data_IF_916726972851
#
_entry.id   IF_916726972851
#
_cell.length_a   1.000
_cell.length_b   1.000
_cell.length_c   1.000
_cell.angle_alpha   90.00
_cell.angle_beta   90.00
_cell.angle_gamma   90.00
#
_symmetry.space_group_name_H-M   'P 1'
#
loop_
_entity.id
_entity.type
_entity.pdbx_description
1 polymer ?
#
# COMPACT_ATOMS: atom_id res chain seq x y z
N UNK A 1 -3.75 5.98 12.58
CA UNK A 1 -4.20 7.42 12.80
C UNK A 1 -2.57 8.02 13.56
N UNK A 2 -1.74 7.72 13.94
CA UNK A 2 -0.64 8.21 14.86
C UNK A 2 0.09 9.08 13.96
N UNK A 3 0.44 8.94 12.59
CA UNK A 3 0.52 10.24 11.59
C UNK A 3 0.14 11.38 11.47
N UNK A 4 -1.32 10.80 10.42
CA UNK A 4 -2.15 11.34 9.63
C UNK A 4 -2.61 12.86 10.37
N UNK A 5 -2.80 12.40 11.97
CA UNK A 5 -3.83 13.53 12.66
C UNK A 5 -2.75 14.46 13.22
N UNK A 6 -1.70 14.32 13.79
CA UNK A 6 -0.87 15.02 14.33
C UNK A 6 0.07 16.01 13.00
N UNK A 7 0.03 15.48 11.62
CA UNK A 7 0.45 16.28 10.83
C UNK A 7 -0.50 17.36 10.09
N UNK A 8 -1.78 16.75 10.49
CA UNK A 8 -2.66 17.79 10.22
C UNK A 8 -3.21 18.53 11.01
N UNK A 9 -3.09 18.73 12.07
CA UNK A 9 -2.73 19.79 13.09
C UNK A 9 -1.32 20.68 12.94
N UNK A 10 -0.30 20.34 12.70
CA UNK A 10 1.11 21.31 12.61
C UNK A 10 0.55 21.71 11.02
N UNK A 11 -0.18 21.41 10.13
CA UNK A 11 0.17 21.80 8.45
C UNK A 11 -1.51 22.82 8.60
N UNK A 12 -2.57 22.83 9.73
CA UNK A 12 -3.45 23.29 9.92
C UNK A 12 -4.50 23.22 9.50
N UNK A 13 -4.63 22.01 8.51
CA UNK A 13 -5.86 20.79 8.26
C UNK A 13 -7.15 20.74 9.31
N UNK A 14 -8.08 21.28 8.60
CA UNK A 14 -9.51 21.14 9.57
C UNK A 14 -10.06 20.10 9.28
N UNK A 15 -9.66 19.10 8.53
CA UNK A 15 -10.34 17.77 7.57
C UNK A 15 -9.62 17.20 7.59
N UNK A 16 -9.55 15.14 7.40
CA UNK A 16 -9.00 14.18 7.38
C UNK A 16 -9.98 13.34 6.80
N UNK A 17 -9.72 12.66 5.11
CA UNK A 17 -11.05 12.51 5.01
C UNK A 17 -10.66 10.78 4.57
N UNK A 18 -10.77 9.80 5.11
CA UNK A 18 -10.79 8.28 5.17
C UNK A 18 -10.95 8.37 3.78
N UNK A 19 -10.34 7.30 3.12
CA UNK A 19 -10.66 6.73 1.91
C UNK A 19 -10.83 5.71 1.31
N UNK A 20 -10.96 4.50 3.03
CA UNK A 20 -10.47 3.24 2.17
C UNK A 20 -11.81 2.79 3.16
N UNK A 21 -13.17 2.12 2.83
CA UNK A 21 -13.52 1.75 3.98
C UNK A 21 -14.10 0.12 4.23
N UNK A 22 -13.25 -0.56 4.00
CA UNK A 22 -12.78 -1.83 4.41
C UNK A 22 -13.69 -3.00 4.40
N UNK A 23 -15.19 -2.23 3.01
CA UNK A 23 -16.08 -3.31 2.50
C UNK A 23 -16.04 -4.53 2.17
N UNK A 24 -14.29 -5.15 2.10
CA UNK A 24 -14.08 -6.80 1.68
C UNK A 24 -13.57 -6.80 2.74
N UNK A 25 -13.81 -6.73 3.97
CA UNK A 25 -13.16 -7.65 5.52
C UNK A 25 -14.01 -9.16 5.33
N UNK A 26 -15.38 -9.38 5.20
CA UNK A 26 -15.97 -10.48 5.00
C UNK A 26 -15.37 -11.72 3.71
N UNK A 27 -15.51 -10.55 2.97
CA UNK A 27 -15.08 -11.77 1.83
C UNK A 27 -13.73 -11.97 1.81
N UNK A 28 -12.84 -11.12 2.46
CA UNK A 28 -11.41 -11.66 2.40
C UNK A 28 -11.39 -12.53 3.32
N UNK A 29 -12.02 -12.71 4.76
CA UNK A 29 -11.98 -13.33 5.74
C UNK A 29 -12.14 -15.01 5.05
N UNK A 30 -13.45 -15.10 4.51
CA UNK A 30 -13.93 -16.26 4.14
C UNK A 30 -12.84 -17.06 2.98
N UNK A 31 -12.05 -16.39 2.44
CA UNK A 31 -11.06 -16.52 1.19
C UNK A 31 -9.52 -17.03 2.35
N UNK A 32 -9.29 -16.07 3.34
CA UNK A 32 -7.68 -16.63 4.02
C UNK A 32 -8.41 -17.78 4.87
N UNK A 33 -9.76 -17.97 5.10
CA UNK A 33 -10.39 -19.18 5.78
C UNK A 33 -10.12 -20.70 4.67
N UNK A 34 -9.74 -20.71 3.52
CA UNK A 34 -10.01 -21.40 3.18
C UNK A 34 -8.59 -22.34 3.24
N UNK A 35 -8.36 -23.61 3.71
CA UNK A 35 -6.95 -24.74 3.61
C UNK A 35 -6.38 -24.21 2.82
N UNK A 36 -6.17 -24.43 1.64
CA UNK A 36 -4.85 -23.73 1.27
C UNK A 36 -4.60 -22.31 1.68
N UNK A 37 -5.13 -21.67 2.47
CA UNK A 37 -4.33 -20.13 2.48
C UNK A 37 -3.79 -20.62 4.37
N UNK A 38 -5.00 -21.33 4.40
CA UNK A 38 -4.42 -21.72 6.29
C UNK A 38 -3.20 -22.85 6.07
N UNK A 39 -3.23 -23.69 4.99
CA UNK A 39 -1.66 -24.75 5.58
C UNK A 39 -0.71 -23.52 5.39
N UNK A 40 -0.72 -22.80 4.65
CA UNK A 40 0.58 -21.61 4.60
C UNK A 40 1.91 -22.84 4.30
N UNK A 41 1.26 -23.84 3.12
CA UNK A 41 2.61 -24.72 2.95
C UNK A 41 3.28 -24.21 1.29
N UNK A 42 2.74 -23.55 1.00
CA UNK A 42 2.73 -23.22 -0.43
C UNK A 42 4.25 -22.74 -0.78
N UNK A 43 5.35 -23.36 -1.16
CA UNK A 43 6.72 -22.88 -1.50
C UNK A 43 6.87 -21.26 -1.99
N UNK A 44 5.78 -21.02 -2.77
CA UNK A 44 6.10 -19.72 -3.60
C UNK A 44 5.71 -18.72 -2.25
N UNK A 45 4.80 -18.87 -1.60
CA UNK A 45 3.99 -18.27 -0.13
C UNK A 45 4.85 -18.04 0.44
N UNK A 46 5.48 -19.26 0.90
CA UNK A 46 7.24 -19.12 1.39
C UNK A 46 8.03 -18.33 1.59
N UNK A 47 8.48 -18.44 0.19
CA UNK A 47 9.21 -17.28 -0.51
C UNK A 47 8.98 -15.98 -0.38
N UNK A 48 7.94 -15.91 -0.64
CA UNK A 48 7.36 -14.38 -0.72
C UNK A 48 7.60 -13.67 0.60
N UNK A 49 7.15 -14.26 1.82
CA UNK A 49 7.07 -13.81 3.24
C UNK A 49 8.55 -13.38 3.52
N UNK A 50 9.65 -14.42 3.20
CA UNK A 50 11.28 -14.10 3.13
C UNK A 50 11.72 -13.37 2.17
N UNK A 51 10.59 -12.40 1.15
CA UNK A 51 11.29 -11.52 0.17
C UNK A 51 12.46 -10.89 1.20
N UNK A 52 13.88 -9.98 0.50
CA UNK A 52 14.75 -9.50 0.77
C UNK A 52 14.50 -7.92 1.35
N UNK A 53 12.93 -7.70 0.39
CA UNK A 53 12.91 -5.75 0.76
C UNK A 53 12.14 -6.09 2.17
N UNK A 54 11.83 -7.28 2.44
CA UNK A 54 10.66 -7.65 3.88
C UNK A 54 12.05 -7.21 5.04
N UNK A 55 13.04 -8.24 4.84
CA UNK A 55 13.97 -8.06 5.49
C UNK A 55 14.66 -6.76 5.95
N UNK A 56 15.01 -5.84 5.02
CA UNK A 56 15.43 -4.91 4.70
C UNK A 56 14.52 -4.01 5.60
N UNK A 57 13.29 -4.07 5.29
CA UNK A 57 12.24 -3.01 5.91
C UNK A 57 12.44 -3.62 7.74
N UNK A 58 12.88 -4.54 7.91
CA UNK A 58 12.44 -5.18 9.78
C UNK A 58 13.96 -4.39 9.65
N UNK A 59 14.94 -4.66 9.08
CA UNK A 59 16.41 -3.85 9.56
C UNK A 59 16.37 -2.61 9.91
N UNK A 60 15.80 -1.91 8.90
CA UNK A 60 15.82 -0.56 9.12
C UNK A 60 14.95 0.03 10.14
N UNK A 61 13.60 -0.96 10.17
CA UNK A 61 12.98 -0.50 11.33
C UNK A 61 13.67 -0.64 13.01
N UNK A 62 14.06 -1.48 12.94
CA UNK A 62 14.55 -2.00 14.20
C UNK A 62 16.08 -1.16 14.68
N UNK A 63 16.58 -0.69 13.65
CA UNK A 63 17.67 0.86 13.82
C UNK A 63 17.31 2.07 13.97
N UNK A 64 15.97 2.40 13.03
CA UNK A 64 15.29 3.07 13.13
C UNK A 64 14.50 3.57 14.56
N UNK A 65 14.53 2.20 15.45
CA UNK A 65 13.94 2.20 17.21
C UNK A 65 14.97 2.40 17.67
N UNK A 66 16.11 1.95 17.53
CA UNK A 66 17.05 2.50 18.45
C UNK A 66 17.85 3.81 18.45
N UNK A 67 17.73 4.28 17.04
CA UNK A 67 18.29 5.67 16.75
C UNK A 67 17.66 6.83 17.23
N UNK A 68 15.97 6.33 17.06
CA UNK A 68 14.86 7.17 16.91
C UNK A 68 14.66 7.68 15.25
N UNK A 69 14.68 7.54 14.50
CA UNK A 69 15.53 7.94 13.26
C UNK A 69 14.47 7.05 12.21
N UNK A 70 12.68 7.18 12.02
CA UNK A 70 12.42 6.28 10.97
C UNK A 70 12.89 7.28 9.30
N UNK A 71 12.75 7.65 9.06
CA UNK A 71 13.19 8.29 8.16
C UNK A 71 13.57 7.41 6.84
N UNK A 72 14.84 6.53 7.03
CA UNK A 72 15.60 5.59 6.58
C UNK A 72 14.09 4.33 6.08
N UNK A 73 13.67 3.89 6.39
CA UNK A 73 11.84 3.31 6.49
C UNK A 73 11.08 4.00 5.45
N UNK A 74 11.01 5.10 5.54
CA UNK A 74 9.89 5.96 4.79
C UNK A 74 10.86 6.19 3.45
N UNK A 75 11.73 6.65 3.64
CA UNK A 75 12.26 6.69 2.31
C UNK A 75 13.02 4.98 1.32
N UNK A 76 12.92 4.13 1.97
CA UNK A 76 13.17 2.60 1.44
C UNK A 76 11.60 2.41 1.26
N UNK A 77 10.35 1.90 1.91
CA UNK A 77 8.99 1.92 1.51
C UNK A 77 8.61 2.57 0.50
N UNK A 78 9.06 3.90 0.53
CA UNK A 78 8.30 4.82 -0.91
C UNK A 78 9.17 4.79 -2.07
N UNK A 79 10.47 3.73 -2.03
CA UNK A 79 11.42 3.87 -3.05
C UNK A 79 10.82 2.99 -4.43
N UNK A 80 11.09 2.96 -5.81
CA UNK A 80 10.68 2.40 -6.65
C UNK A 80 10.79 0.40 -6.40
N UNK A 81 12.36 0.54 -5.60
CA UNK A 81 12.79 -1.13 -5.72
C UNK A 81 12.26 -1.88 -4.28
N UNK A 82 11.55 -1.09 -3.79
CA UNK A 82 10.51 -1.40 -2.43
C UNK A 82 9.27 -2.02 -3.22
N UNK A 83 8.82 -0.68 -4.32
CA UNK A 83 7.15 -1.16 -4.70
C UNK A 83 7.28 -2.17 -5.51
N UNK A 84 8.38 -2.59 -6.25
CA UNK A 84 8.32 -3.58 -7.09
C UNK A 84 8.65 -5.38 -6.45
N UNK A 85 9.11 -4.83 -5.46
CA UNK A 85 9.77 -5.98 -4.64
C UNK A 85 8.35 -6.30 -4.07
N UNK A 86 7.91 -5.79 -3.31
CA UNK A 86 6.44 -5.73 -2.78
C UNK A 86 5.40 -6.43 -3.47
N UNK A 87 4.85 -5.66 -4.52
CA UNK A 87 4.22 -5.84 -5.50
C UNK A 87 3.93 -7.74 -5.84
N UNK A 88 5.85 -8.05 -6.40
CA UNK A 88 5.91 -9.13 -7.10
C UNK A 88 5.93 -10.30 -5.45
N UNK A 89 6.04 -9.66 -4.21
CA UNK A 89 5.88 -10.80 -3.07
C UNK A 89 4.76 -11.02 -2.67
N UNK A 90 3.51 -9.85 -2.58
CA UNK A 90 2.59 -9.91 -1.96
C UNK A 90 1.59 -10.34 -3.16
N UNK A 91 1.63 -9.94 -4.16
CA UNK A 91 0.32 -9.47 -5.37
C UNK A 91 0.72 -10.59 -6.49
N UNK A 92 1.96 -10.69 -7.34
CA UNK A 92 2.48 -11.35 -7.90
C UNK A 92 2.96 -12.84 -7.62
N UNK A 93 3.17 -13.31 -6.57
CA UNK A 93 2.80 -14.53 -5.79
C UNK A 93 1.61 -15.13 -6.42
N UNK A 94 0.56 -14.84 -5.93
CA UNK A 94 -0.68 -15.16 -6.28
C UNK A 94 -0.89 -15.34 -7.90
N UNK A 95 -0.58 -15.03 -8.58
CA UNK A 95 -0.54 -15.46 -9.94
C UNK A 95 -0.26 -16.62 -10.48
N UNK A 96 1.05 -17.23 -9.54
CA UNK A 96 1.87 -18.29 -9.50
C UNK A 96 1.25 -19.51 -8.89
N UNK A 97 0.22 -19.20 -7.58
CA UNK A 97 0.14 -20.19 -7.17
C UNK A 97 -0.78 -21.61 -7.53
N UNK A 98 -1.78 -21.54 -8.29
CA UNK A 98 -2.50 -22.02 -9.14
C UNK A 98 -3.58 -23.07 -8.04
N UNK A 99 -3.97 -22.19 -7.74
CA UNK A 99 -4.62 -22.77 -6.82
C UNK A 99 -6.16 -23.94 -7.09
N UNK A 100 -6.09 -24.90 -6.81
CA UNK A 100 -7.40 -25.60 -7.51
C UNK A 100 -9.13 -25.03 -7.05
N UNK A 101 -8.80 -24.34 -6.28
CA UNK A 101 -10.09 -23.90 -5.71
C UNK A 101 -10.24 -22.08 -6.33
N UNK A 102 -9.11 -21.50 -6.94
CA UNK A 102 -9.10 -20.14 -7.64
C UNK A 102 -9.30 -19.10 -5.97
N UNK A 103 -9.12 -19.75 -5.55
CA UNK A 103 -8.46 -18.30 -4.10
C UNK A 103 -7.83 -17.52 -4.17
N UNK A 104 -6.62 -17.81 -5.06
CA UNK A 104 -5.66 -17.11 -5.07
C UNK A 104 -5.59 -16.01 -6.18
N UNK A 105 -7.21 -16.27 -7.12
CA UNK A 105 -7.44 -15.23 -8.05
C UNK A 105 -8.41 -14.35 -7.18
N UNK A 106 -9.29 -14.68 -6.50
CA UNK A 106 -10.44 -14.22 -5.55
C UNK A 106 -9.45 -13.39 -4.94
N UNK A 107 -8.33 -13.65 -4.18
CA UNK A 107 -7.70 -12.85 -3.06
C UNK A 107 -7.35 -11.51 -4.20
N UNK A 108 -6.52 -12.01 -5.14
CA UNK A 108 -6.13 -10.66 -5.83
C UNK A 108 -6.95 -9.67 -6.64
N UNK A 109 -7.84 -10.13 -7.08
CA UNK A 109 -9.31 -9.54 -7.54
C UNK A 109 -9.95 -8.60 -6.28
N UNK A 110 -9.71 -9.00 -5.15
CA UNK A 110 -10.46 -8.33 -4.02
C UNK A 110 -9.15 -7.05 -3.86
N UNK A 111 -8.13 -7.34 -3.97
CA UNK A 111 -7.14 -6.65 -3.62
C UNK A 111 -7.14 -5.45 -4.33
N UNK A 112 -6.92 -5.21 -5.87
CA UNK A 112 -7.15 -4.78 -6.97
C UNK A 112 -8.76 -4.01 -6.61
N UNK A 113 -9.70 -4.23 -6.42
CA UNK A 113 -11.07 -4.15 -6.07
C UNK A 113 -10.84 -2.96 -5.21
N UNK A 114 -10.46 -3.02 -4.27
CA UNK A 114 -9.74 -2.11 -3.08
C UNK A 114 -8.98 -1.26 -3.06
N UNK A 115 -7.78 -1.01 -4.19
CA UNK A 115 -7.38 -0.23 -4.35
C UNK A 115 -8.20 0.70 -5.57
N UNK A 116 -8.89 0.30 -6.39
CA UNK A 116 -9.96 1.28 -7.40
C UNK A 116 -10.85 1.93 -6.30
N UNK A 117 -11.42 1.54 -5.20
CA UNK A 117 -12.43 2.04 -4.61
C UNK A 117 -11.39 3.22 -3.79
N UNK A 118 -10.36 2.58 -3.38
CA UNK A 118 -9.24 3.77 -2.79
C UNK A 118 -9.08 4.79 -3.59
N UNK A 119 -8.25 4.64 -5.08
CA UNK A 119 -8.57 5.62 -5.71
C UNK A 119 -9.72 6.31 -6.18
N UNK A 120 -10.75 5.85 -6.32
CA UNK A 120 -12.24 6.20 -6.06
C UNK A 120 -12.91 7.61 -6.16
N UNK A 121 -12.10 7.14 -4.27
CA UNK A 121 -12.93 8.09 -3.04
C UNK A 121 -11.90 9.02 -2.91
N UNK A 122 -10.19 9.01 -3.50
CA UNK A 122 -9.24 9.90 -3.82
C UNK A 122 -9.47 10.86 -4.72
N UNK A 123 -10.18 10.15 -5.79
CA UNK A 123 -10.99 11.15 -7.21
C UNK A 123 -11.83 11.91 -6.89
N UNK A 124 -13.11 11.58 -6.13
CA UNK A 124 -14.20 12.09 -5.27
C UNK A 124 -13.71 13.13 -4.66
N UNK A 125 -12.85 13.08 -3.79
CA UNK A 125 -12.27 14.19 -3.22
C UNK A 125 -11.48 15.46 -3.75
N UNK A 126 -10.64 14.98 -4.43
CA UNK A 126 -10.08 15.86 -5.78
C UNK A 126 -10.77 16.97 -6.65
N UNK A 127 -12.06 16.23 -6.91
CA UNK A 127 -13.21 17.19 -7.42
C UNK A 127 -13.55 18.25 -6.76
N UNK A 128 -13.90 18.02 -5.53
CA UNK A 128 -13.75 19.45 -4.89
C UNK A 128 -13.08 20.14 -3.98
N UNK A 129 -11.57 19.77 -5.01
CA UNK A 129 -10.62 21.00 -4.14
C UNK A 129 -9.45 21.15 -5.76
N UNK A 130 -10.36 21.57 -6.62
CA UNK A 130 -9.38 21.85 -8.04
C UNK A 130 -8.59 22.70 -7.69
N UNK A 131 -7.39 22.20 -8.56
CA UNK A 131 -6.20 23.00 -8.20
C UNK A 131 -5.32 22.97 -7.11
N UNK A 132 -5.67 21.83 -5.98
CA UNK A 132 -5.27 21.75 -5.12
C UNK A 132 -4.12 19.89 -4.50
N UNK A 133 -3.26 20.18 -3.62
CA UNK A 133 -2.87 19.21 -3.35
C UNK A 133 -3.06 18.16 -2.47
N UNK A 134 -3.23 17.25 -2.58
CA UNK A 134 -3.51 16.02 -1.73
C UNK A 134 -2.43 14.83 -1.04
N UNK A 135 -2.51 15.11 0.24
CA UNK A 135 -1.19 14.60 0.69
C UNK A 135 -2.23 12.49 1.07
N UNK A 136 -1.41 12.16 0.72
CA UNK A 136 -2.03 10.38 0.57
C UNK A 136 -1.20 9.34 1.80
N UNK A 137 -1.43 9.04 2.96
CA UNK A 137 -0.65 8.53 4.04
C UNK A 137 -1.55 7.51 4.23
N UNK A 138 -1.07 6.38 3.54
CA UNK A 138 -1.34 4.96 3.63
C UNK A 138 -0.09 3.81 3.59
N UNK A 139 -0.78 2.67 3.53
CA UNK A 139 -0.04 1.34 3.41
C UNK A 139 0.65 1.37 2.44
N UNK A 140 2.02 1.12 2.53
CA UNK A 140 3.22 0.91 1.08
C UNK A 140 2.70 0.06 0.18
N UNK A 141 1.99 -1.21 0.32
CA UNK A 141 1.12 -2.17 -0.71
C UNK A 141 0.48 -1.51 -1.57
N UNK A 142 -0.43 -0.73 -0.98
CA UNK A 142 -1.42 0.10 -1.89
C UNK A 142 -0.57 1.18 -3.29
N UNK A 143 0.04 1.45 -3.04
CA UNK A 143 0.66 2.85 -3.63
C UNK A 143 1.46 2.29 -4.75
N UNK A 144 1.46 1.02 -5.51
CA UNK A 144 1.89 1.16 -6.81
C UNK A 144 0.27 1.23 -7.65
N UNK A 145 -0.66 0.35 -6.90
CA UNK A 145 -2.05 0.80 -7.69
C UNK A 145 -2.83 1.94 -7.92
N UNK A 146 -2.34 2.78 -6.64
CA UNK A 146 -2.83 3.98 -6.49
C UNK A 146 -2.21 4.90 -7.68
N UNK A 147 -1.16 4.63 -7.66
CA UNK A 147 0.20 5.35 -8.53
C UNK A 147 -0.58 5.17 -9.82
N UNK A 148 -0.49 4.15 -10.24
CA UNK A 148 -1.47 3.46 -11.99
C UNK A 148 -2.99 4.04 -11.72
N UNK A 149 -3.43 3.30 -11.22
CA UNK A 149 -4.77 4.13 -10.93
C UNK A 149 -5.52 5.30 -11.26
N UNK A 150 -4.35 6.31 -10.06
CA UNK A 150 -5.09 8.19 -10.50
C UNK A 150 -3.57 8.58 -11.18
N UNK A 151 -2.68 8.01 -11.90
CA UNK A 151 -1.92 8.46 -13.03
C UNK A 151 -2.55 8.41 -14.45
N UNK A 152 -3.26 7.58 -14.47
CA UNK A 152 -4.70 7.16 -15.75
C UNK A 152 -5.49 8.46 -15.76
N UNK A 153 -5.53 9.27 -14.75
CA UNK A 153 -6.99 10.21 -14.58
C UNK A 153 -6.37 11.44 -15.61
N UNK A 154 -7.27 12.15 -16.54
CA UNK A 154 -6.79 12.92 -17.16
C UNK A 154 -6.04 14.36 -16.70
N UNK A 155 -6.47 14.41 -15.42
CA UNK A 155 -6.12 16.08 -14.76
C UNK A 155 -5.56 15.70 -13.40
N UNK A 156 -4.77 14.59 -12.95
CA UNK A 156 -4.39 14.00 -11.60
C UNK A 156 -2.87 13.98 -12.27
N UNK A 157 -1.79 14.85 -11.34
CA UNK A 157 -0.38 14.30 -11.12
C UNK A 157 0.01 14.00 -10.25
N UNK A 158 0.43 12.32 -10.04
CA UNK A 158 1.22 12.07 -8.90
C UNK A 158 2.49 12.21 -8.63
N UNK A 159 2.75 12.14 -7.51
CA UNK A 159 3.60 13.32 -7.08
C UNK A 159 4.52 12.67 -6.09
N UNK A 160 5.64 11.81 -6.44
CA UNK A 160 6.22 11.08 -5.40
C UNK A 160 6.78 11.53 -4.01
N UNK A 161 6.76 10.51 -3.18
CA UNK A 161 6.84 11.18 -1.85
C UNK A 161 8.49 11.73 -1.60
N UNK A 162 9.27 10.75 -2.29
CA UNK A 162 10.83 10.91 -2.02
C UNK A 162 11.35 12.01 -2.30
N UNK A 163 10.72 12.88 -3.01
CA UNK A 163 11.18 14.07 -3.20
C UNK A 163 11.54 15.04 -1.95
N UNK A 164 10.60 14.99 -1.23
CA UNK A 164 10.30 15.64 -0.32
C UNK A 164 10.76 14.64 0.80
N UNK A 165 10.82 13.65 0.47
CA UNK A 165 11.86 12.81 1.97
C UNK A 165 13.46 12.86 1.97
N UNK A 166 13.97 13.05 0.74
CA UNK A 166 15.19 13.29 0.19
C UNK A 166 15.99 14.45 0.83
N UNK A 167 14.95 15.54 1.04
CA UNK A 167 15.20 17.19 0.97
C UNK A 167 15.39 17.72 0.06
N UNK A 168 15.21 16.98 -1.28
CA UNK A 168 15.17 17.29 -2.80
C UNK A 168 14.15 18.29 -2.26
N UNK A 169 14.73 20.19 -3.27
CA UNK A 169 13.15 21.10 -3.23
C UNK A 169 12.11 20.57 -3.85
#
# INVERSE_FOLDING_TARGET
MALALPLALRLNHREIAGVDDFEDCEATELILEREVFRSRENPLIKAARNAEAYRRVQSLQEEGLKTGDLLPVFRYMNGPAYAAADVEAQWGVLLRTRYQDRSDRSRLALWENRNMKIAASIRALSSRYPGKRILVIYGAAHKPFLDAYLGGCSDIRVVQPLNFLEGKP
#
